data_IF_211422940029
#
_entry.id   IF_211422940029
#
_cell.length_a   1.000
_cell.length_b   1.000
_cell.length_c   1.000
_cell.angle_alpha   90.00
_cell.angle_beta   90.00
_cell.angle_gamma   90.00
#
_symmetry.space_group_name_H-M   'P 1'
#
loop_
_entity.id
_entity.type
_entity.pdbx_description
1 polymer ?
#
# COMPACT_ATOMS: atom_id res chain seq x y z
N UNK A 1 -7.80 23.05 12.23
CA UNK A 1 -8.19 21.62 12.26
C UNK A 1 -6.84 20.60 12.98
N UNK A 2 -7.70 19.62 13.74
CA UNK A 2 -6.75 18.86 14.34
C UNK A 2 -6.13 17.49 14.13
N UNK A 3 -5.26 17.33 13.64
CA UNK A 3 -4.17 16.38 13.00
C UNK A 3 -4.05 15.19 13.46
N UNK A 4 -4.81 14.54 13.40
CA UNK A 4 -4.69 12.98 14.02
C UNK A 4 -3.47 12.47 13.20
N UNK A 5 -2.59 11.51 13.95
CA UNK A 5 -1.46 10.99 13.18
C UNK A 5 -1.84 9.48 13.71
N UNK A 6 -1.85 8.64 12.55
CA UNK A 6 -2.18 6.93 12.36
C UNK A 6 -0.79 6.31 13.04
N UNK A 7 -0.48 5.33 13.97
CA UNK A 7 0.97 5.24 14.43
C UNK A 7 0.48 3.35 14.01
N UNK A 8 1.47 2.93 13.70
CA UNK A 8 1.56 1.10 13.74
C UNK A 8 2.68 0.40 14.71
N UNK A 9 2.56 0.06 15.58
CA UNK A 9 2.88 -1.05 16.66
C UNK A 9 4.26 -1.68 15.89
N UNK A 10 5.62 -1.77 15.95
CA UNK A 10 6.54 -2.47 15.26
C UNK A 10 6.22 -4.12 16.03
N UNK A 11 6.01 -4.02 17.47
CA UNK A 11 6.01 -4.66 18.08
C UNK A 11 4.89 -5.79 17.85
N UNK A 12 3.65 -5.46 18.02
CA UNK A 12 2.71 -6.57 17.96
C UNK A 12 1.48 -5.69 16.93
N UNK A 13 1.62 -5.02 15.90
CA UNK A 13 1.28 -4.66 14.56
C UNK A 13 -0.09 -4.04 14.93
N UNK A 14 -0.39 -3.21 15.95
CA UNK A 14 -1.58 -2.72 16.08
C UNK A 14 -1.29 -1.41 15.51
N UNK A 15 -2.56 -0.67 15.73
CA UNK A 15 -3.08 0.86 14.90
C UNK A 15 -3.04 1.66 16.19
N UNK A 16 -2.61 2.66 16.10
CA UNK A 16 -2.85 3.54 17.72
C UNK A 16 -2.66 5.15 17.14
N UNK A 17 -3.48 6.04 16.90
CA UNK A 17 -4.32 7.09 16.94
C UNK A 17 -3.90 8.08 17.56
N UNK A 18 -2.83 9.15 17.43
CA UNK A 18 -2.94 10.24 18.70
C UNK A 18 -2.73 11.64 17.62
N UNK A 19 -2.91 12.57 19.00
CA UNK A 19 -2.49 13.95 18.37
C UNK A 19 -0.77 14.23 19.11
N UNK A 20 -0.40 13.55 19.82
CA UNK A 20 1.08 13.44 20.68
C UNK A 20 1.82 12.67 19.63
N UNK A 21 2.91 13.24 19.36
CA UNK A 21 4.25 12.36 19.42
C UNK A 21 4.75 11.97 20.62
N UNK A 22 5.45 10.83 20.21
CA UNK A 22 6.09 10.07 21.91
C UNK A 22 5.00 9.29 22.27
N UNK A 23 4.06 9.00 21.86
CA UNK A 23 3.06 7.94 22.43
C UNK A 23 3.64 6.05 22.50
N UNK A 24 3.22 5.47 23.11
CA UNK A 24 3.97 4.10 23.28
C UNK A 24 2.24 2.72 22.88
N UNK A 25 2.62 1.94 21.82
CA UNK A 25 1.33 1.39 21.55
C UNK A 25 0.25 0.84 23.03
N UNK A 26 -0.44 1.12 23.04
CA UNK A 26 -1.75 0.89 24.47
C UNK A 26 -1.86 -0.47 24.68
N UNK A 27 -1.58 -1.46 23.78
CA UNK A 27 -2.19 -2.57 23.74
C UNK A 27 -0.88 -3.06 24.52
N UNK A 28 1.27 -3.24 24.03
CA UNK A 28 2.05 -3.91 24.50
C UNK A 28 2.86 -2.96 25.08
N UNK A 29 2.59 -1.51 25.34
CA UNK A 29 3.76 -0.11 25.16
C UNK A 29 4.76 -0.42 24.23
N UNK A 30 4.84 -1.18 23.18
CA UNK A 30 5.55 -1.01 21.90
C UNK A 30 5.86 -0.12 21.68
N UNK A 31 7.27 0.08 20.51
CA UNK A 31 7.40 1.43 19.38
C UNK A 31 6.34 1.47 18.55
N UNK A 32 6.46 2.73 17.99
CA UNK A 32 4.83 3.26 17.07
C UNK A 32 6.39 3.96 16.03
N UNK A 33 5.62 3.28 14.97
CA UNK A 33 5.76 4.17 13.51
C UNK A 33 5.04 5.48 13.02
N UNK A 34 5.18 6.37 12.27
CA UNK A 34 3.88 7.05 11.89
C UNK A 34 3.81 6.40 10.79
N UNK A 35 2.13 6.31 10.30
CA UNK A 35 1.92 5.96 8.94
C UNK A 35 1.11 6.70 7.97
N UNK A 36 0.45 7.59 8.48
CA UNK A 36 -0.20 8.72 7.71
C UNK A 36 -0.63 9.27 8.83
N UNK A 37 -1.56 10.61 8.33
CA UNK A 37 -2.47 11.19 8.26
C UNK A 37 -4.09 10.24 8.33
N UNK A 38 -4.60 10.15 10.10
CA UNK A 38 -5.72 10.15 10.29
C UNK A 38 -6.91 11.17 10.18
N UNK A 39 -8.42 10.61 9.43
CA UNK A 39 -9.12 11.35 9.48
C UNK A 39 -10.40 11.05 9.69
N UNK A 40 -11.92 11.26 10.00
CA UNK A 40 -13.14 10.90 10.00
C UNK A 40 -13.70 11.11 8.63
N UNK A 41 -13.79 10.26 8.00
CA UNK A 41 -14.79 9.92 6.58
C UNK A 41 -16.03 10.81 6.67
N UNK A 42 -16.62 10.87 5.70
CA UNK A 42 -18.35 11.23 5.63
C UNK A 42 -19.05 10.25 6.47
N UNK A 43 -18.51 8.78 6.29
CA UNK A 43 -19.12 7.64 6.98
C UNK A 43 -19.30 7.80 8.86
N UNK A 44 -18.73 8.38 9.06
CA UNK A 44 -18.17 8.09 10.60
C UNK A 44 -17.21 7.71 10.42
N UNK A 45 -16.59 6.89 10.10
CA UNK A 45 -15.61 5.98 10.02
C UNK A 45 -14.16 6.59 10.27
N UNK A 46 -13.36 5.89 10.85
CA UNK A 46 -11.75 6.78 10.93
C UNK A 46 -11.05 5.71 10.30
N UNK A 47 -10.46 6.89 9.38
CA UNK A 47 -9.38 6.58 7.73
C UNK A 47 -8.06 6.78 7.91
N UNK A 48 -7.43 6.13 7.15
CA UNK A 48 -5.74 7.16 6.80
C UNK A 48 -5.19 6.72 5.66
N UNK A 49 -4.70 8.30 5.65
CA UNK A 49 -4.35 8.16 4.02
C UNK A 49 -2.83 7.59 4.07
N UNK A 50 -2.65 6.51 3.62
CA UNK A 50 -1.42 5.52 3.03
C UNK A 50 -0.99 6.40 1.89
N UNK A 51 0.58 7.46 2.07
CA UNK A 51 1.12 7.27 0.69
C UNK A 51 1.75 5.93 0.01
N UNK A 52 1.40 5.36 -0.18
CA UNK A 52 2.25 4.24 -1.62
C UNK A 52 3.46 5.05 -2.08
N UNK A 53 3.92 5.19 -1.72
CA UNK A 53 5.61 5.91 -2.73
C UNK A 53 5.69 4.60 -4.01
N UNK A 54 6.02 5.00 -5.07
CA UNK A 54 5.69 4.50 -6.37
C UNK A 54 4.59 3.67 -6.72
N UNK A 55 3.40 4.40 -6.35
CA UNK A 55 2.19 3.60 -7.04
C UNK A 55 2.11 3.92 -8.65
N UNK A 56 2.51 4.93 -8.95
CA UNK A 56 2.59 5.61 -10.33
C UNK A 56 3.64 5.35 -11.05
N UNK A 57 4.71 4.91 -10.41
CA UNK A 57 5.54 4.30 -11.22
C UNK A 57 5.18 2.60 -11.24
N UNK A 58 4.34 1.78 -10.62
CA UNK A 58 3.94 0.65 -10.43
C UNK A 58 2.57 0.85 -11.76
N UNK A 59 2.06 1.68 -11.79
CA UNK A 59 0.96 1.74 -12.71
C UNK A 59 1.92 2.18 -14.09
N UNK A 60 2.69 3.51 -14.36
CA UNK A 60 3.38 3.10 -15.35
C UNK A 60 3.90 1.93 -16.26
N UNK A 61 4.60 0.80 -15.33
CA UNK A 61 4.97 -0.52 -15.43
C UNK A 61 3.52 -1.23 -16.09
N UNK A 62 2.71 -1.40 -15.32
CA UNK A 62 1.27 -1.95 -15.65
C UNK A 62 0.96 -1.09 -17.26
N UNK A 63 1.30 0.07 -17.51
CA UNK A 63 0.47 0.41 -19.10
C UNK A 63 1.31 -0.66 -19.95
N UNK A 64 2.64 -0.21 -19.59
CA UNK A 64 3.58 -0.67 -20.65
C UNK A 64 3.65 -2.42 -20.91
N UNK A 65 3.58 -2.95 -19.59
CA UNK A 65 2.76 -4.31 -19.90
C UNK A 65 1.57 -4.87 -20.62
N UNK A 66 0.77 -3.65 -20.49
CA UNK A 66 -0.59 -3.78 -21.33
C UNK A 66 -0.54 -3.72 -22.49
N UNK A 67 0.14 -2.48 -22.82
CA UNK A 67 0.38 -2.07 -24.64
C UNK A 67 1.33 -4.00 -25.22
N UNK A 68 2.54 -4.42 -24.88
CA UNK A 68 2.72 -5.08 -25.07
C UNK A 68 2.16 -6.23 -25.49
N UNK A 69 1.28 -6.92 -24.68
CA UNK A 69 0.56 -7.90 -24.84
C UNK A 69 -0.69 -7.73 -25.06
N UNK A 70 -1.40 -6.41 -25.67
CA UNK A 70 -2.29 -6.51 -26.99
C UNK A 70 -1.95 -5.94 -27.99
N UNK A 71 -0.76 -5.79 -28.24
CA UNK A 71 -0.08 -5.67 -29.31
C UNK A 71 0.40 -6.52 -30.32
N UNK A 72 -0.63 -6.56 -31.39
CA UNK A 72 -0.65 -7.91 -32.42
C UNK A 72 0.77 -8.35 -32.72
N UNK A 73 1.90 -7.47 -32.97
CA UNK A 73 3.30 -7.50 -33.99
C UNK A 73 4.15 -7.99 -32.91
N UNK A 74 3.79 -8.31 -31.91
CA UNK A 74 4.44 -9.18 -30.29
C UNK A 74 4.21 -10.16 -30.84
N UNK A 75 4.83 -11.59 -30.98
CA UNK A 75 4.87 -12.68 -30.95
C UNK A 75 4.08 -13.31 -29.57
N UNK A 76 3.18 -14.52 -29.77
CA UNK A 76 1.83 -14.93 -29.39
C UNK A 76 2.98 -15.80 -28.09
N UNK A 77 4.39 -16.15 -28.52
CA UNK A 77 5.43 -17.17 -27.68
C UNK A 77 5.90 -15.78 -26.15
N UNK A 78 6.13 -14.62 -26.87
CA UNK A 78 6.41 -13.52 -26.15
C UNK A 78 5.58 -13.27 -25.04
N UNK A 79 4.02 -13.09 -25.79
CA UNK A 79 2.95 -12.31 -24.95
C UNK A 79 2.88 -13.51 -23.83
N UNK A 80 2.67 -14.62 -24.30
CA UNK A 80 2.34 -15.58 -23.10
C UNK A 80 3.67 -15.95 -21.66
N UNK A 81 4.94 -15.56 -22.41
CA UNK A 81 6.22 -15.91 -21.46
C UNK A 81 5.80 -14.50 -20.27
N UNK A 82 5.76 -13.40 -21.09
CA UNK A 82 5.14 -11.67 -20.08
C UNK A 82 4.96 -12.29 -19.05
N UNK A 83 2.98 -12.94 -19.60
CA UNK A 83 2.02 -12.90 -18.77
C UNK A 83 1.93 -14.14 -17.50
N UNK A 84 2.48 -14.72 -17.77
CA UNK A 84 3.46 -16.23 -16.85
C UNK A 84 4.21 -15.26 -15.47
N UNK A 85 5.09 -14.64 -16.36
CA UNK A 85 6.28 -13.95 -15.39
C UNK A 85 5.43 -13.28 -14.28
N UNK A 86 4.66 -12.14 -15.06
CA UNK A 86 3.68 -11.15 -14.02
C UNK A 86 2.23 -11.97 -13.17
N UNK A 87 2.03 -13.01 -13.81
CA UNK A 87 1.06 -13.73 -12.44
C UNK A 87 2.01 -14.28 -11.19
N UNK A 88 2.98 -14.69 -10.96
CA UNK A 88 4.19 -15.14 -10.43
C UNK A 88 4.56 -14.22 -9.64
N UNK A 89 4.34 -12.80 -10.22
CA UNK A 89 4.88 -11.39 -8.66
C UNK A 89 3.35 -11.16 -8.47
N UNK A 90 2.52 -11.58 -8.84
CA UNK A 90 0.75 -11.34 -8.46
C UNK A 90 0.53 -11.70 -7.64
N UNK A 91 0.80 -13.29 -7.40
CA UNK A 91 0.55 -14.33 -6.37
C UNK A 91 1.25 -13.99 -5.07
N UNK A 92 1.08 -13.09 -3.99
CA UNK A 92 0.93 -12.66 -3.12
C UNK A 92 1.05 -14.35 -2.67
N UNK A 93 1.73 -14.42 -2.29
CA UNK A 93 1.91 -16.29 -0.89
C UNK A 93 1.31 -15.47 0.36
N UNK A 94 0.49 -16.23 0.62
CA UNK A 94 -0.39 -15.82 1.78
C UNK A 94 0.62 -15.61 3.13
#
# INVERSE_FOLDING_TARGET
MNNLIAYKCLDCGDYTISRLDGIRCVKCSGALTPMGNAHINKNKYLSVDVNIKDIDKFKNILEIIKDIIVDKQVPIKIRNEIKEKILSVVEIKP
#
